data_IF_430221696492
#
_entry.id   IF_430221696492
#
_cell.length_a   1.000
_cell.length_b   1.000
_cell.length_c   1.000
_cell.angle_alpha   90.00
_cell.angle_beta   90.00
_cell.angle_gamma   90.00
#
_symmetry.space_group_name_H-M   'P 1'
#
loop_
_entity.id
_entity.type
_entity.pdbx_description
1 polymer ?
#
# COMPACT_ATOMS: atom_id res chain seq x y z
N UNK A 1 4.56 -9.78 11.03
CA UNK A 1 3.14 -9.32 10.65
C UNK A 1 2.52 -10.48 10.06
N UNK A 2 1.02 -10.30 10.45
CA UNK A 2 0.20 -11.65 10.20
C UNK A 2 -0.16 -11.81 8.72
N UNK A 3 -0.81 -10.55 8.10
CA UNK A 3 -1.68 -10.18 7.34
C UNK A 3 -0.77 -10.11 6.04
N UNK A 4 0.65 -9.91 6.18
CA UNK A 4 1.70 -9.63 5.29
C UNK A 4 1.68 -10.07 4.02
N UNK A 5 1.60 -9.25 2.84
CA UNK A 5 1.17 -10.14 1.26
C UNK A 5 2.39 -11.17 0.88
N UNK A 6 1.49 -12.10 0.68
CA UNK A 6 2.46 -13.20 -0.53
C UNK A 6 2.01 -12.88 -1.39
N UNK A 7 3.59 -12.03 -2.19
CA UNK A 7 3.98 -10.93 -3.21
C UNK A 7 4.81 -12.11 -3.72
N UNK A 8 4.78 -13.22 -4.92
CA UNK A 8 5.56 -13.57 -6.03
C UNK A 8 6.03 -13.25 -7.18
N UNK A 9 5.85 -12.24 -8.19
CA UNK A 9 6.02 -11.38 -8.62
C UNK A 9 5.23 -9.74 -8.82
N UNK A 10 6.27 -9.12 -8.82
CA UNK A 10 5.80 -7.95 -9.09
C UNK A 10 6.23 -6.40 -9.60
N UNK A 11 5.91 -5.76 -10.82
CA UNK A 11 7.08 -4.27 -11.31
C UNK A 11 7.01 -3.36 -9.97
N UNK A 12 8.15 -2.78 -9.54
CA UNK A 12 7.91 -1.50 -9.37
C UNK A 12 7.40 -0.50 -10.34
N UNK A 13 6.51 0.16 -9.72
CA UNK A 13 5.89 1.38 -10.32
C UNK A 13 6.94 2.75 -9.99
N UNK A 14 6.68 3.12 -9.04
CA UNK A 14 7.52 4.10 -8.19
C UNK A 14 8.09 4.17 -6.85
N UNK A 15 9.10 4.79 -6.47
CA UNK A 15 9.92 5.02 -5.29
C UNK A 15 9.96 6.58 -4.74
N UNK A 16 10.13 6.07 -3.27
CA UNK A 16 10.06 6.83 -2.54
C UNK A 16 10.91 7.32 -1.11
N UNK A 17 11.06 7.97 -0.50
CA UNK A 17 11.71 8.11 0.24
C UNK A 17 10.95 9.01 1.68
N UNK A 18 10.90 8.51 2.49
CA UNK A 18 10.07 9.55 3.87
C UNK A 18 10.72 9.24 4.69
N UNK A 19 11.44 10.61 5.91
CA UNK A 19 12.65 9.99 6.72
C UNK A 19 13.43 8.88 6.27
N UNK A 20 13.63 8.11 6.76
CA UNK A 20 14.10 7.15 7.25
C UNK A 20 13.56 5.38 6.34
N UNK A 21 13.04 5.52 5.90
CA UNK A 21 11.98 4.84 5.30
C UNK A 21 11.73 4.99 3.50
N UNK A 22 12.61 3.72 3.19
CA UNK A 22 11.93 3.68 1.84
C UNK A 22 10.75 3.05 1.24
N UNK A 23 9.51 3.94 0.56
CA UNK A 23 8.43 3.41 -0.14
C UNK A 23 8.50 2.70 -1.60
N UNK A 24 8.12 1.65 -1.83
CA UNK A 24 8.31 0.96 -2.88
C UNK A 24 6.55 0.58 -3.43
N UNK A 25 6.12 1.55 -4.54
CA UNK A 25 4.43 1.35 -4.91
C UNK A 25 4.59 0.37 -5.96
N UNK A 26 4.11 -0.86 -5.89
CA UNK A 26 4.26 -1.79 -6.94
C UNK A 26 2.89 -1.69 -7.53
N UNK A 27 2.96 -2.41 -9.00
CA UNK A 27 1.89 -3.12 -9.70
C UNK A 27 2.48 -4.20 -10.54
N UNK A 28 0.86 -4.72 -11.05
CA UNK A 28 1.48 -6.05 -11.59
C UNK A 28 1.86 -7.15 -10.78
N UNK A 29 1.18 -7.28 -9.86
CA UNK A 29 1.33 -8.04 -8.88
C UNK A 29 0.83 -9.71 -8.86
N UNK A 30 1.56 -11.05 -8.96
CA UNK A 30 1.15 -12.15 -8.68
C UNK A 30 1.20 -12.28 -7.04
N UNK A 31 0.12 -12.54 -6.57
CA UNK A 31 0.39 -13.43 -5.49
C UNK A 31 -0.35 -14.96 -5.06
N UNK A 32 0.16 -15.22 -3.97
CA UNK A 32 -1.13 -16.39 -3.64
C UNK A 32 -1.95 -16.42 -2.33
N UNK A 33 -2.15 -15.22 -2.54
CA UNK A 33 -2.88 -14.58 -1.37
C UNK A 33 -4.79 -14.68 -2.39
N UNK A 34 -6.05 -15.06 -1.51
CA UNK A 34 -7.07 -14.71 -1.99
C UNK A 34 -7.16 -13.03 -2.97
N UNK A 35 -6.46 -12.21 -1.70
CA UNK A 35 -6.98 -10.77 -2.05
C UNK A 35 -6.37 -10.62 -3.53
N UNK A 36 -6.99 -9.84 -4.13
CA UNK A 36 -6.43 -9.32 -5.33
C UNK A 36 -5.96 -7.94 -5.76
N UNK A 37 -4.54 -7.95 -5.64
CA UNK A 37 -3.70 -6.82 -5.36
C UNK A 37 -4.12 -5.70 -7.07
N UNK A 38 -4.13 -4.86 -6.85
CA UNK A 38 -4.23 -3.93 -7.78
C UNK A 38 -2.67 -3.03 -7.73
N UNK A 39 -2.67 -2.50 -6.55
CA UNK A 39 -1.30 -2.02 -6.27
C UNK A 39 -1.01 -2.19 -5.17
N UNK A 40 0.53 -2.12 -4.73
CA UNK A 40 0.63 -2.68 -3.13
C UNK A 40 1.55 -1.14 -3.00
N UNK A 41 1.94 -0.13 -1.69
CA UNK A 41 2.51 0.47 -0.96
C UNK A 41 3.54 -0.32 0.09
N UNK A 42 4.73 -1.04 -0.20
CA UNK A 42 5.61 -1.59 0.82
C UNK A 42 6.80 -0.41 1.14
N UNK A 43 6.50 -0.18 3.05
CA UNK A 43 7.31 0.95 3.42
C UNK A 43 8.62 -0.09 4.41
N UNK A 44 9.79 0.03 4.18
CA UNK A 44 10.93 -0.75 4.60
C UNK A 44 11.46 0.22 5.22
N UNK A 45 11.84 0.20 6.46
CA UNK A 45 12.83 1.01 7.44
C UNK A 45 14.60 1.08 6.64
N UNK A 46 15.01 1.83 6.49
CA UNK A 46 16.70 2.17 6.15
C UNK A 46 17.25 0.85 7.01
N UNK A 47 18.23 0.03 6.44
CA UNK A 47 18.40 -0.85 6.72
C UNK A 47 18.09 -1.93 6.65
N UNK A 48 16.90 -2.30 6.84
CA UNK A 48 15.88 -3.40 6.93
C UNK A 48 15.92 -4.15 5.24
N UNK A 49 15.72 -5.30 5.51
CA UNK A 49 15.22 -5.96 4.40
C UNK A 49 13.24 -6.02 4.32
N UNK A 50 12.59 -6.24 5.21
CA UNK A 50 11.41 -6.43 5.36
C UNK A 50 10.51 -5.50 5.65
N UNK A 51 9.39 -5.20 5.15
CA UNK A 51 8.44 -3.69 5.43
C UNK A 51 7.25 -4.39 6.41
N UNK A 52 7.42 -2.66 6.76
CA UNK A 52 6.71 -2.88 8.57
C UNK A 52 5.04 -2.51 8.09
N UNK A 53 5.08 -1.43 7.06
CA UNK A 53 4.05 -1.84 6.89
C UNK A 53 3.28 -1.62 4.81
N UNK A 54 2.47 -2.22 4.81
CA UNK A 54 1.45 -2.17 3.47
C UNK A 54 0.26 -1.45 3.55
N UNK A 55 -0.16 -0.57 2.53
CA UNK A 55 -0.93 -0.17 2.33
C UNK A 55 -1.47 -0.41 0.57
N UNK A 56 -2.30 -1.35 0.60
CA UNK A 56 -3.01 -1.94 -0.81
C UNK A 56 -4.38 -1.12 -1.42
N UNK A 57 -4.30 -1.04 -2.72
CA UNK A 57 -5.44 -1.39 -3.53
C UNK A 57 -6.10 -2.64 -3.77
N UNK A 58 -6.98 -3.22 -3.40
CA UNK A 58 -7.59 -4.58 -3.59
C UNK A 58 -8.80 -4.76 -4.34
N UNK A 59 -9.03 -5.66 -4.94
CA UNK A 59 -10.72 -5.89 -5.12
C UNK A 59 -12.03 -6.07 -4.19
N UNK A 60 -12.56 -5.30 -4.14
CA UNK A 60 -13.67 -4.67 -3.37
C UNK A 60 -14.42 -6.57 -3.32
N UNK A 61 -14.93 -7.38 -1.99
CA UNK A 61 -15.24 -8.37 -2.06
C UNK A 61 -16.97 -7.76 -2.31
N UNK A 62 -17.76 -8.62 -2.80
CA UNK A 62 -19.41 -8.30 -3.55
C UNK A 62 -20.15 -8.06 -2.99
N UNK A 63 -20.10 -7.44 -1.42
CA UNK A 63 -20.32 -6.88 -0.21
C UNK A 63 -20.53 -5.19 -0.40
N UNK A 64 -18.86 -5.03 -0.15
CA UNK A 64 -18.82 -3.37 -0.78
C UNK A 64 -18.65 -3.13 -1.73
N UNK A 65 -19.00 -4.13 -3.52
CA UNK A 65 -18.91 -3.91 -4.53
C UNK A 65 -19.81 -2.23 -5.26
N UNK A 66 -20.76 -2.06 -4.15
CA UNK A 66 -21.78 -0.93 -4.26
C UNK A 66 -21.25 0.17 -3.98
N UNK A 67 -19.59 0.29 -3.02
CA UNK A 67 -19.46 1.60 -2.77
C UNK A 67 -18.19 2.01 -3.53
N UNK A 68 -17.72 1.00 -4.30
CA UNK A 68 -16.72 0.82 -5.11
C UNK A 68 -16.58 -0.61 -5.92
N UNK A 69 -15.14 -0.48 -6.91
CA UNK A 69 -14.47 -1.92 -7.38
C UNK A 69 -13.62 -1.92 -6.88
N UNK A 70 -12.95 -0.98 -5.52
CA UNK A 70 -11.78 -1.84 -5.11
C UNK A 70 -11.60 -0.97 -3.66
N UNK A 71 -10.75 -1.54 -2.73
CA UNK A 71 -10.80 -1.39 -1.02
C UNK A 71 -9.69 -0.76 -0.77
N UNK A 72 -9.36 -0.12 0.01
CA UNK A 72 -8.02 0.56 0.12
C UNK A 72 -7.34 0.21 1.46
N UNK A 73 -6.40 -0.66 1.37
CA UNK A 73 -6.59 -1.52 3.23
C UNK A 73 -5.38 -1.15 3.79
N UNK A 74 -4.93 -1.04 5.10
CA UNK A 74 -3.81 -0.64 5.66
C UNK A 74 -3.08 -2.57 6.34
N UNK A 75 -1.91 -2.39 6.45
CA UNK A 75 -1.64 -3.59 6.95
C UNK A 75 -0.53 -3.69 7.46
N UNK A 76 -0.42 -3.64 9.05
CA UNK A 76 0.80 -3.18 9.58
C UNK A 76 1.16 -4.35 10.86
N UNK A 77 1.70 -4.71 11.94
CA UNK A 77 2.54 -5.24 12.69
C UNK A 77 0.84 -4.81 13.99
N UNK A 78 0.77 -3.77 13.92
CA UNK A 78 -0.53 -3.00 14.45
C UNK A 78 -2.40 -3.07 14.26
N UNK A 79 -2.35 -3.20 12.96
CA UNK A 79 -3.49 -3.01 12.49
C UNK A 79 -3.72 -3.53 11.18
N UNK A 80 -4.62 -4.07 10.89
CA UNK A 80 -5.13 -4.37 9.47
C UNK A 80 -6.88 -4.27 9.05
N UNK A 81 -6.72 -3.13 8.65
CA UNK A 81 -7.86 -3.01 8.58
C UNK A 81 -8.47 -1.69 6.67
N UNK A 82 -9.44 -1.90 6.16
CA UNK A 82 -10.13 -1.26 5.17
C UNK A 82 -10.66 -0.02 5.59
N UNK A 83 -9.37 1.18 5.26
CA UNK A 83 -10.23 2.50 5.43
C UNK A 83 -10.72 3.15 4.48
N UNK A 84 -11.25 2.64 3.00
CA UNK A 84 -12.10 3.50 1.97
C UNK A 84 -12.15 2.44 1.35
N UNK A 85 -13.56 2.70 0.20
CA UNK A 85 -13.47 1.47 -1.03
C UNK A 85 -14.43 2.86 -1.90
N UNK A 86 -13.62 2.28 -3.22
CA UNK A 86 -13.93 3.31 -4.35
C UNK A 86 -13.17 2.97 -5.97
N UNK A 87 -13.83 3.32 -6.81
CA UNK A 87 -13.44 3.25 -8.31
C UNK A 87 -11.57 3.70 -8.19
N UNK A 88 -12.09 4.87 -7.86
CA UNK A 88 -10.72 5.58 -7.95
C UNK A 88 -9.00 4.94 -7.27
N UNK A 89 -9.05 4.32 -6.62
CA UNK A 89 -7.53 3.07 -5.82
C UNK A 89 -7.31 2.39 -7.49
N UNK A 90 -8.16 2.47 -8.37
CA UNK A 90 -7.45 1.63 -9.72
C UNK A 90 -6.48 2.60 -10.19
N UNK A 91 -6.59 4.32 -9.88
CA UNK A 91 -5.38 4.90 -10.76
C UNK A 91 -4.18 5.03 -9.48
N UNK A 92 -3.29 5.44 -10.41
CA UNK A 92 -1.70 4.92 -9.88
C UNK A 92 -1.77 5.98 -9.13
N UNK A 93 -2.22 7.67 -10.12
CA UNK A 93 -1.45 8.52 -8.91
C UNK A 93 -2.20 8.68 -7.99
N UNK A 94 -3.94 8.54 -7.73
CA UNK A 94 -4.59 8.54 -6.73
C UNK A 94 -4.20 7.79 -5.13
N UNK A 95 -4.31 6.24 -5.92
CA UNK A 95 -3.68 5.36 -4.87
C UNK A 95 -2.34 6.04 -4.14
N UNK A 96 -1.25 6.41 -5.13
CA UNK A 96 0.04 6.84 -4.51
C UNK A 96 -0.13 8.06 -3.57
N UNK A 97 -1.00 8.49 -3.86
CA UNK A 97 -1.12 10.03 -3.40
C UNK A 97 -1.82 9.37 -2.09
N UNK A 98 -2.48 9.04 -1.90
CA UNK A 98 -3.41 8.38 -0.76
C UNK A 98 -2.59 7.44 0.47
N UNK A 99 -1.99 6.55 -0.24
CA UNK A 99 -1.25 5.04 0.48
C UNK A 99 -0.19 6.21 1.23
N UNK A 100 0.61 6.74 0.56
CA UNK A 100 1.80 7.67 1.39
C UNK A 100 1.48 8.62 2.70
N UNK A 101 0.19 9.46 1.88
CA UNK A 101 -0.45 9.97 3.40
C UNK A 101 -0.89 9.15 4.98
N UNK A 102 -1.57 7.88 4.48
CA UNK A 102 -1.84 7.01 5.06
C UNK A 102 -0.36 6.29 6.23
N UNK A 103 0.73 6.31 5.20
CA UNK A 103 1.91 5.97 5.69
C UNK A 103 2.78 6.55 6.41
N UNK A 104 2.10 8.06 6.54
CA UNK A 104 2.58 9.15 6.95
C UNK A 104 1.84 9.10 8.31
N UNK A 105 0.70 8.60 8.46
CA UNK A 105 0.05 9.27 9.66
C UNK A 105 0.29 7.53 10.22
N UNK A 106 0.33 6.19 10.01
CA UNK A 106 0.22 5.27 10.87
C UNK A 106 1.67 5.06 11.29
N UNK A 107 2.32 5.07 10.56
CA UNK A 107 4.50 5.32 10.95
C UNK A 107 4.37 6.35 11.84
N UNK A 108 3.59 7.51 12.41
CA UNK A 108 3.93 9.15 13.12
C UNK A 108 5.33 9.97 12.42
N UNK A 109 4.95 9.93 10.76
CA UNK A 109 6.28 9.94 10.08
C UNK A 109 5.29 11.86 9.47
N UNK A 110 4.14 12.24 9.80
CA UNK A 110 3.39 13.55 9.25
C UNK A 110 4.32 14.99 9.11
N UNK A 111 5.72 14.23 9.82
CA UNK A 111 6.23 16.32 9.35
C UNK A 111 7.58 15.68 8.37
N UNK A 112 7.49 14.26 7.76
CA UNK A 112 8.77 13.61 6.90
C UNK A 112 8.41 14.54 5.62
N UNK A 113 9.32 14.60 5.17
CA UNK A 113 8.83 15.04 3.35
C UNK A 113 9.17 13.63 2.44
N UNK A 114 8.03 13.68 2.05
CA UNK A 114 8.01 12.53 1.29
C UNK A 114 8.82 12.81 -0.74
N UNK A 115 9.79 12.55 -0.76
CA UNK A 115 10.75 12.24 -2.07
C UNK A 115 10.32 11.56 -3.15
N UNK A 116 9.97 11.60 -4.51
CA UNK A 116 9.85 10.61 -5.02
C UNK A 116 10.95 10.43 -6.42
N UNK A 117 11.39 8.93 -5.77
CA UNK A 117 12.95 9.15 -6.71
C UNK A 117 12.60 8.20 -7.89
N UNK A 118 13.72 8.33 -8.43
CA UNK A 118 13.90 8.73 -10.11
C UNK A 118 13.39 6.79 -10.54
#
# INVERSE_FOLDING_TARGET
MQDRPQIKTALPKQRYQIGDHTATLLGEIETDDERRYHFILALVPMGEQEPVLYVTSEQAPAERRSEGAYDLRVISASLTDVLDTADRWQRLDQFAEQALDLAQQVLGLRNQQVVKLM
#
